data_IF_046567850402
#
_entry.id   IF_046567850402
#
_cell.length_a   1.000
_cell.length_b   1.000
_cell.length_c   1.000
_cell.angle_alpha   90.00
_cell.angle_beta   90.00
_cell.angle_gamma   90.00
#
_symmetry.space_group_name_H-M   'P 1'
#
loop_
_entity.id
_entity.type
_entity.pdbx_description
1 polymer ?
#
# COMPACT_ATOMS: atom_id res chain seq x y z
N UNK A 1 2.08 7.49 -3.13
CA UNK A 1 1.09 8.17 -1.85
C UNK A 1 0.84 9.56 -2.31
N UNK A 2 -0.43 10.30 -1.90
CA UNK A 2 -0.71 11.24 -2.35
C UNK A 2 -0.59 12.29 -1.03
N UNK A 3 -0.16 13.57 -1.75
CA UNK A 3 0.63 14.58 -0.74
C UNK A 3 -0.19 15.81 -0.47
N UNK A 4 0.07 16.52 0.27
CA UNK A 4 -0.80 17.74 0.31
C UNK A 4 -1.30 18.88 -0.95
N UNK A 5 -0.95 18.38 -2.22
CA UNK A 5 -1.32 19.35 -3.30
C UNK A 5 -2.33 17.95 -3.98
N UNK A 6 -3.11 17.07 -3.39
CA UNK A 6 -3.88 15.94 -3.81
C UNK A 6 -4.87 17.05 -4.25
N UNK A 7 -5.73 17.98 -3.72
CA UNK A 7 -6.68 19.11 -3.89
C UNK A 7 -6.34 19.41 -5.08
N UNK A 8 -5.44 20.09 -4.96
CA UNK A 8 -4.92 21.04 -6.44
C UNK A 8 -4.92 20.21 -7.83
N UNK A 9 -4.19 19.16 -7.69
CA UNK A 9 -4.14 18.16 -8.56
C UNK A 9 -5.36 17.34 -9.24
N UNK A 10 -6.36 17.32 -8.02
CA UNK A 10 -8.27 16.94 -8.64
C UNK A 10 -8.90 18.15 -9.67
N UNK A 11 -8.33 19.55 -8.85
CA UNK A 11 -8.68 20.70 -9.83
C UNK A 11 -8.08 21.07 -11.09
N UNK A 12 -6.89 20.43 -11.26
CA UNK A 12 -6.08 20.60 -12.51
C UNK A 12 -6.21 19.51 -13.73
N UNK A 13 -6.81 18.27 -13.22
CA UNK A 13 -7.03 17.33 -13.84
C UNK A 13 -8.50 17.73 -14.44
N UNK A 14 -9.80 17.96 -13.66
CA UNK A 14 -10.86 17.90 -14.29
C UNK A 14 -10.69 19.17 -14.99
N UNK A 15 -9.54 20.52 -14.62
CA UNK A 15 -9.41 21.69 -16.21
C UNK A 15 -8.93 21.12 -17.46
N UNK A 16 -7.71 19.91 -17.31
CA UNK A 16 -7.40 19.83 -18.49
C UNK A 16 -8.29 18.54 -19.26
N UNK A 17 -8.76 18.14 -18.26
CA UNK A 17 -10.07 16.88 -19.22
C UNK A 17 -10.93 17.98 -19.71
N UNK A 18 -12.00 19.04 -19.24
CA UNK A 18 -12.39 20.14 -19.98
C UNK A 18 -12.10 21.05 -20.64
N UNK A 19 -11.13 20.73 -20.39
CA UNK A 19 -10.22 22.08 -21.51
C UNK A 19 -9.84 21.20 -22.69
N UNK A 20 -9.80 20.06 -23.04
CA UNK A 20 -9.40 19.66 -24.06
C UNK A 20 -10.52 18.83 -24.53
N UNK A 21 -11.58 17.75 -24.06
CA UNK A 21 -12.91 18.14 -24.66
C UNK A 21 -13.95 18.98 -25.02
N UNK A 22 -14.13 19.85 -24.18
CA UNK A 22 -14.69 21.21 -24.63
C UNK A 22 -14.22 21.57 -26.22
N UNK A 23 -13.02 21.70 -26.84
CA UNK A 23 -12.70 22.64 -27.19
C UNK A 23 -12.90 21.38 -29.01
N UNK A 24 -13.19 20.35 -28.40
CA UNK A 24 -13.75 19.80 -29.83
C UNK A 24 -15.07 19.54 -30.76
N UNK A 25 -15.87 20.80 -29.65
CA UNK A 25 -17.10 21.46 -30.34
C UNK A 25 -16.78 22.59 -30.93
N UNK A 26 -17.33 22.53 -32.22
CA UNK A 26 -16.67 24.11 -33.19
C UNK A 26 -17.03 25.01 -32.86
N UNK A 27 -18.18 25.38 -32.22
CA UNK A 27 -19.00 26.51 -31.65
C UNK A 27 -18.39 26.99 -30.13
N UNK A 28 -17.80 25.93 -29.47
CA UNK A 28 -16.51 26.06 -27.59
C UNK A 28 -15.16 26.09 -28.32
N UNK A 29 -14.68 26.41 -29.66
CA UNK A 29 -13.30 25.88 -29.64
C UNK A 29 -12.09 27.42 -28.89
N UNK A 30 -12.98 28.42 -28.40
CA UNK A 30 -12.39 29.45 -27.78
C UNK A 30 -12.40 29.58 -26.43
N UNK A 31 -13.30 28.45 -25.93
CA UNK A 31 -13.55 28.16 -24.54
C UNK A 31 -12.29 28.03 -23.80
N UNK A 32 -12.12 28.90 -22.40
CA UNK A 32 -11.36 29.15 -21.47
C UNK A 32 -11.95 28.34 -20.38
N UNK A 33 -11.04 27.45 -19.82
CA UNK A 33 -11.36 26.52 -18.29
C UNK A 33 -10.76 27.46 -17.40
N UNK A 34 -11.21 27.74 -16.04
CA UNK A 34 -10.95 28.29 -15.14
C UNK A 34 -11.34 28.20 -13.80
N UNK A 35 -10.10 28.21 -12.41
CA UNK A 35 -10.73 27.55 -11.54
C UNK A 35 -10.38 29.05 -10.52
N UNK A 36 -11.49 29.71 -10.61
CA UNK A 36 -11.41 31.28 -10.05
C UNK A 36 -12.32 30.57 -8.53
N UNK A 37 -12.32 32.25 -7.71
CA UNK A 37 -13.41 32.30 -7.04
C UNK A 37 -14.75 33.22 -8.11
N UNK A 38 -15.81 33.19 -7.84
CA UNK A 38 -17.18 33.81 -8.53
C UNK A 38 -17.32 34.65 -8.43
N UNK A 39 -16.43 35.79 -7.78
CA UNK A 39 -16.48 36.85 -7.82
C UNK A 39 -15.42 37.73 -8.83
N UNK A 40 -14.36 36.81 -9.35
CA UNK A 40 -13.32 37.12 -10.15
C UNK A 40 -13.46 36.05 -11.15
N UNK A 41 -13.89 35.25 -11.55
CA UNK A 41 -14.53 34.56 -12.48
C UNK A 41 -14.54 34.76 -13.65
N UNK A 42 -15.15 35.80 -14.10
CA UNK A 42 -15.42 36.67 -15.24
C UNK A 42 -14.15 37.40 -15.59
N UNK A 43 -13.80 38.36 -14.82
CA UNK A 43 -12.96 39.48 -15.45
C UNK A 43 -12.78 40.22 -16.57
N UNK A 44 -11.69 40.03 -17.39
CA UNK A 44 -11.55 40.61 -18.54
C UNK A 44 -12.10 39.78 -19.93
N UNK A 45 -12.39 38.57 -19.31
CA UNK A 45 -13.07 37.28 -20.47
C UNK A 45 -14.04 37.47 -21.17
N UNK A 46 -13.95 37.64 -22.43
CA UNK A 46 -15.14 38.32 -23.30
C UNK A 46 -15.47 37.36 -24.33
N UNK A 47 -14.56 35.99 -24.16
CA UNK A 47 -15.08 34.52 -25.03
C UNK A 47 -15.50 33.79 -24.32
N UNK A 48 -16.44 32.60 -24.45
CA UNK A 48 -16.66 31.24 -23.85
C UNK A 48 -15.34 30.87 -22.59
N UNK A 49 -16.37 30.34 -21.30
CA UNK A 49 -15.43 30.39 -20.27
C UNK A 49 -16.54 29.71 -19.30
N UNK A 50 -15.63 28.43 -19.25
CA UNK A 50 -16.19 27.29 -17.77
C UNK A 50 -15.45 28.14 -16.49
N UNK A 51 -15.70 28.02 -15.39
CA UNK A 51 -15.57 28.24 -14.15
C UNK A 51 -15.42 26.74 -13.58
N UNK A 52 -14.26 26.41 -12.81
CA UNK A 52 -14.33 25.49 -11.84
C UNK A 52 -14.37 26.26 -10.19
N UNK A 53 -15.36 26.40 -9.70
CA UNK A 53 -15.17 27.03 -8.21
C UNK A 53 -14.89 25.75 -7.11
N UNK A 54 -14.22 25.28 -6.71
CA UNK A 54 -13.85 24.51 -5.05
C UNK A 54 -14.51 25.33 -4.23
N UNK A 55 -16.00 25.21 -3.78
CA UNK A 55 -16.55 25.68 -2.75
C UNK A 55 -16.44 25.48 -1.93
N UNK A 56 -16.19 24.19 -1.31
CA UNK A 56 -16.35 23.75 -0.28
C UNK A 56 -15.47 22.18 -0.03
N UNK A 57 -14.88 21.91 1.38
CA UNK A 57 -14.44 20.73 1.37
C UNK A 57 -14.79 19.92 3.20
N UNK A 58 -15.28 18.66 2.38
CA UNK A 58 -15.49 18.19 3.80
C UNK A 58 -14.83 16.62 3.95
N UNK A 59 -14.64 16.17 5.17
CA UNK A 59 -14.25 15.07 5.35
C UNK A 59 -15.52 13.81 4.66
N UNK A 60 -14.67 12.91 4.03
CA UNK A 60 -15.61 11.62 3.73
C UNK A 60 -15.83 10.79 4.99
N UNK A 61 -17.15 10.76 5.28
CA UNK A 61 -18.22 10.22 6.51
C UNK A 61 -17.67 8.65 6.09
N UNK A 62 -17.89 8.18 4.89
CA UNK A 62 -17.96 6.34 4.64
C UNK A 62 -16.01 5.97 5.31
N UNK A 63 -15.51 6.65 4.57
CA UNK A 63 -14.13 6.72 5.14
C UNK A 63 -13.60 7.20 6.01
N UNK A 64 -14.06 7.69 7.09
CA UNK A 64 -13.81 8.59 8.09
C UNK A 64 -13.45 7.34 9.49
N UNK A 65 -14.09 6.01 9.33
CA UNK A 65 -14.58 5.40 9.77
C UNK A 65 -14.22 3.64 9.55
N UNK A 66 -14.00 3.87 8.45
CA UNK A 66 -13.34 2.69 8.14
C UNK A 66 -11.83 2.82 8.29
N UNK A 67 -11.06 1.04 8.08
CA UNK A 67 -9.79 0.94 8.52
C UNK A 67 -9.51 0.70 7.25
N UNK A 68 -8.84 2.20 6.64
CA UNK A 68 -8.47 1.79 5.49
C UNK A 68 -6.65 1.38 5.22
N UNK A 69 -6.20 0.93 4.34
CA UNK A 69 -5.47 0.56 3.90
C UNK A 69 -4.45 1.55 3.74
N UNK A 70 -3.78 1.43 5.18
CA UNK A 70 -2.76 2.43 5.30
C UNK A 70 -1.53 1.94 4.82
N UNK A 71 -0.73 2.94 4.23
CA UNK A 71 0.58 2.37 3.94
C UNK A 71 1.57 2.16 5.13
N UNK A 72 1.10 1.00 6.26
CA UNK A 72 1.58 0.86 7.05
C UNK A 72 1.42 -0.77 7.34
N UNK A 73 2.25 -2.00 7.66
CA UNK A 73 2.42 -3.11 7.57
C UNK A 73 1.91 -3.91 9.11
N UNK A 74 1.24 -4.92 8.81
CA UNK A 74 1.03 -5.10 9.86
C UNK A 74 1.93 -5.24 11.16
N UNK A 75 1.25 -4.85 11.98
CA UNK A 75 2.35 -4.82 13.24
C UNK A 75 2.51 -3.24 13.59
N UNK A 76 2.70 -2.72 12.50
CA UNK A 76 3.23 -0.91 13.01
C UNK A 76 1.85 -0.22 12.86
N UNK A 77 2.37 1.19 13.28
CA UNK A 77 1.07 2.05 13.58
C UNK A 77 1.51 3.39 12.68
N UNK A 78 0.83 3.94 11.93
CA UNK A 78 0.15 5.26 11.23
C UNK A 78 -0.85 5.74 11.37
N UNK A 79 -0.79 7.02 11.01
CA UNK A 79 -1.81 7.93 10.84
C UNK A 79 -2.87 7.54 10.43
N UNK A 80 -4.02 6.94 9.62
CA UNK A 80 -4.75 7.20 8.66
C UNK A 80 -4.64 8.24 7.77
N UNK A 81 -4.99 7.86 5.99
CA UNK A 81 -5.05 9.42 4.83
C UNK A 81 -6.44 10.15 5.72
N UNK A 82 -6.47 11.54 5.35
CA UNK A 82 -7.57 12.43 5.41
C UNK A 82 -7.99 12.29 3.71
N UNK A 83 -9.07 11.52 3.95
CA UNK A 83 -10.51 11.54 3.07
C UNK A 83 -11.09 12.61 3.40
N UNK A 84 -11.25 13.11 1.70
CA UNK A 84 -12.30 14.36 1.58
C UNK A 84 -13.04 14.31 0.41
N UNK A 85 -14.18 14.79 0.43
CA UNK A 85 -15.48 15.10 -0.54
C UNK A 85 -14.79 16.76 -1.14
N UNK A 86 -14.62 16.91 -2.38
CA UNK A 86 -14.56 18.14 -2.79
C UNK A 86 -15.39 18.18 -4.17
N UNK A 87 -16.19 19.53 -3.23
CA UNK A 87 -17.67 20.63 -3.78
C UNK A 87 -17.53 21.14 -5.02
N UNK A 88 -17.38 21.35 -6.15
CA UNK A 88 -17.15 21.62 -7.26
C UNK A 88 -18.57 22.47 -7.42
N UNK A 89 -18.50 23.89 -8.09
CA UNK A 89 -19.48 24.89 -8.60
C UNK A 89 -19.49 24.99 -9.99
N UNK A 90 -19.77 24.46 -10.81
CA UNK A 90 -19.73 24.30 -12.44
C UNK A 90 -20.21 25.46 -12.94
N UNK A 91 -19.36 26.58 -13.50
CA UNK A 91 -20.12 28.30 -13.71
C UNK A 91 -19.93 28.24 -15.41
N UNK A 92 -21.14 28.32 -16.03
CA UNK A 92 -20.60 28.50 -17.90
C UNK A 92 -20.64 30.06 -17.93
N UNK A 93 -19.89 30.72 -18.92
CA UNK A 93 -20.17 32.08 -19.22
C UNK A 93 -19.55 31.74 -20.97
N UNK A 94 -20.88 32.63 -21.53
CA UNK A 94 -21.29 32.71 -22.87
C UNK A 94 -20.01 33.89 -23.47
N UNK A 95 -20.31 34.11 -24.67
CA UNK A 95 -19.36 35.15 -25.72
C UNK A 95 -20.33 36.05 -24.74
N UNK A 96 -19.15 37.45 -24.53
CA UNK A 96 -20.18 38.46 -24.89
C UNK A 96 -20.51 39.48 -26.23
N UNK A 97 -21.54 39.65 -26.04
CA UNK A 97 -22.34 40.42 -26.82
C UNK A 97 -22.55 39.59 -28.48
N UNK A 98 -22.60 38.08 -28.07
CA UNK A 98 -23.22 37.61 -29.04
C UNK A 98 -24.52 36.72 -28.63
N UNK A 99 -25.55 37.39 -28.84
CA UNK A 99 -26.58 36.79 -28.62
C UNK A 99 -27.55 35.87 -29.60
N UNK A 100 -26.99 35.36 -30.55
CA UNK A 100 -27.30 34.19 -31.72
C UNK A 100 -27.82 33.12 -30.94
N UNK A 101 -26.96 32.39 -30.04
CA UNK A 101 -27.27 31.33 -29.50
C UNK A 101 -27.02 31.45 -27.59
N UNK A 102 -27.47 30.45 -27.38
CA UNK A 102 -27.54 30.46 -25.83
C UNK A 102 -26.25 29.94 -24.84
N UNK A 103 -24.76 30.10 -25.70
CA UNK A 103 -23.70 30.01 -25.37
C UNK A 103 -22.98 29.18 -24.25
N UNK A 104 -23.79 29.86 -23.32
CA UNK A 104 -23.45 29.56 -21.80
C UNK A 104 -24.54 28.29 -21.12
N UNK A 105 -25.73 28.06 -22.24
CA UNK A 105 -26.20 26.72 -21.77
C UNK A 105 -25.51 25.61 -22.66
N UNK A 106 -25.25 26.05 -23.63
CA UNK A 106 -24.79 24.70 -24.68
C UNK A 106 -22.84 24.37 -24.17
N UNK A 107 -22.22 25.40 -23.58
CA UNK A 107 -21.30 25.15 -22.88
C UNK A 107 -21.60 24.20 -21.44
N UNK A 108 -22.41 24.49 -20.72
CA UNK A 108 -22.73 23.78 -19.48
C UNK A 108 -23.17 22.46 -19.45
N UNK A 109 -23.99 22.27 -20.79
CA UNK A 109 -24.04 21.21 -21.28
C UNK A 109 -23.24 20.16 -21.63
N UNK A 110 -22.68 20.82 -22.83
CA UNK A 110 -20.80 19.44 -22.65
C UNK A 110 -20.29 19.73 -21.56
N UNK A 111 -20.09 20.60 -20.71
CA UNK A 111 -18.93 20.38 -19.33
C UNK A 111 -19.79 19.33 -18.59
N UNK A 112 -20.91 19.10 -18.72
CA UNK A 112 -21.61 18.09 -17.89
C UNK A 112 -22.14 16.84 -18.48
N UNK A 113 -21.63 16.45 -20.28
CA UNK A 113 -21.65 15.70 -20.78
C UNK A 113 -20.17 14.97 -20.31
N UNK A 114 -19.08 15.89 -20.82
CA UNK A 114 -17.81 15.69 -20.50
C UNK A 114 -17.58 14.48 -19.19
N UNK A 115 -18.08 15.70 -17.87
CA UNK A 115 -17.85 15.30 -16.27
C UNK A 115 -18.61 14.11 -16.55
N UNK A 116 -19.98 13.26 -17.37
CA UNK A 116 -20.60 11.94 -17.22
C UNK A 116 -19.75 10.93 -17.52
N UNK A 117 -19.93 11.40 -18.63
CA UNK A 117 -18.54 10.18 -19.74
C UNK A 117 -16.86 9.93 -18.64
N UNK A 118 -16.65 10.81 -17.97
CA UNK A 118 -15.69 10.61 -17.26
C UNK A 118 -15.68 10.82 -15.67
N UNK A 119 -16.74 9.61 -15.30
CA UNK A 119 -17.30 9.46 -13.96
C UNK A 119 -15.94 9.02 -13.21
N UNK A 120 -14.43 8.65 -13.22
CA UNK A 120 -14.00 8.04 -12.90
C UNK A 120 -12.14 8.99 -13.07
N UNK A 121 -11.95 9.70 -12.35
CA UNK A 121 -10.51 9.75 -12.73
C UNK A 121 -9.05 8.78 -12.98
N UNK A 122 -8.75 9.32 -14.30
CA UNK A 122 -7.70 7.94 -14.98
C UNK A 122 -6.38 8.57 -14.08
N UNK A 123 -5.44 7.27 -13.08
CA UNK A 123 -4.82 7.45 -12.73
C UNK A 123 -3.62 8.58 -13.84
N UNK A 124 -3.27 8.22 -15.15
CA UNK A 124 -2.76 8.66 -16.07
C UNK A 124 -3.34 10.53 -16.40
N UNK A 125 -4.44 10.33 -16.62
CA UNK A 125 -4.88 11.54 -16.65
C UNK A 125 -4.56 12.58 -15.78
N UNK A 126 -4.61 12.10 -13.95
CA UNK A 126 -3.94 13.17 -13.10
C UNK A 126 -2.46 12.86 -13.02
N UNK A 127 -1.85 11.83 -13.44
CA UNK A 127 0.16 12.23 -13.33
C UNK A 127 0.53 13.25 -14.59
N UNK A 128 -0.60 13.39 -15.79
CA UNK A 128 -0.05 14.11 -16.78
C UNK A 128 -0.95 15.61 -16.85
N UNK A 129 -2.26 16.02 -15.62
CA UNK A 129 -2.18 17.18 -15.84
C UNK A 129 -1.51 17.93 -14.08
N UNK A 130 -1.18 16.79 -13.27
CA UNK A 130 -0.34 17.46 -12.05
C UNK A 130 0.58 16.40 -11.72
N UNK A 131 2.24 16.13 -11.86
CA UNK A 131 3.04 15.48 -11.80
C UNK A 131 3.34 15.35 -10.31
N UNK A 132 3.27 14.76 -9.74
CA UNK A 132 4.06 14.30 -8.25
C UNK A 132 3.34 14.84 -7.46
N UNK A 133 1.92 14.64 -7.76
CA UNK A 133 0.91 14.81 -6.03
C UNK A 133 0.73 13.20 -5.65
N UNK A 134 0.99 12.62 -5.96
CA UNK A 134 0.99 11.19 -5.89
C UNK A 134 -0.49 10.54 -5.74
N UNK A 135 -1.87 11.47 -6.01
CA UNK A 135 -2.95 11.02 -6.35
C UNK A 135 -2.91 9.95 -7.25
N UNK A 136 -2.27 10.01 -8.11
CA UNK A 136 -2.67 8.65 -9.20
C UNK A 136 -2.48 7.20 -8.75
N UNK A 137 -1.72 7.02 -7.50
CA UNK A 137 -1.75 5.90 -6.82
C UNK A 137 -2.20 5.58 -5.62
N UNK A 138 -3.31 6.29 -5.67
CA UNK A 138 -4.29 6.11 -3.96
C UNK A 138 -5.11 5.16 -4.23
N UNK A 139 -5.54 4.55 -3.52
CA UNK A 139 -6.02 3.12 -3.01
C UNK A 139 -7.30 3.02 -3.71
N UNK A 140 -8.05 3.74 -3.81
CA UNK A 140 -9.01 4.28 -4.39
C UNK A 140 -9.08 5.22 -5.36
N UNK A 141 -9.99 5.11 -6.46
CA UNK A 141 -10.51 6.19 -7.37
C UNK A 141 -11.17 7.47 -7.29
N UNK A 142 -11.02 8.43 -7.57
CA UNK A 142 -11.55 9.34 -7.49
C UNK A 142 -12.69 9.50 -8.28
N UNK A 143 -13.81 9.85 -7.83
CA UNK A 143 -15.10 9.48 -8.44
C UNK A 143 -15.53 11.09 -8.59
N UNK A 144 -16.45 11.63 -9.72
CA UNK A 144 -17.17 12.67 -9.87
C UNK A 144 -18.53 12.13 -10.25
N UNK A 145 -19.44 12.90 -9.12
CA UNK A 145 -20.76 12.87 -9.23
C UNK A 145 -21.47 14.53 -9.18
N UNK A 146 -22.36 14.44 -10.11
CA UNK A 146 -23.79 15.21 -10.17
C UNK A 146 -24.50 15.46 -8.63
N UNK A 147 -24.56 16.73 -7.95
CA UNK A 147 -24.72 17.11 -6.53
C UNK A 147 -25.62 17.89 -6.85
N UNK A 148 -26.96 17.09 -6.47
CA UNK A 148 -28.21 18.48 -6.79
C UNK A 148 -28.50 19.09 -5.37
N UNK A 149 -28.14 20.72 -5.92
CA UNK A 149 -27.72 21.51 -4.93
C UNK A 149 -29.58 22.35 -5.52
N UNK A 150 -30.22 22.82 -4.08
CA UNK A 150 -31.41 23.32 -4.44
C UNK A 150 -31.01 25.03 -4.72
N UNK A 151 -32.20 25.68 -5.32
CA UNK A 151 -32.01 27.37 -6.11
C UNK A 151 -31.68 28.08 -4.98
N UNK A 152 -31.90 27.34 -3.95
CA UNK A 152 -31.79 28.42 -2.21
C UNK A 152 -29.82 28.17 -2.31
N UNK A 153 -29.68 27.16 -1.98
CA UNK A 153 -28.43 27.02 -1.87
C UNK A 153 -27.08 27.58 -2.69
N UNK A 154 -27.80 27.46 -4.23
CA UNK A 154 -26.92 28.11 -4.87
C UNK A 154 -27.13 29.17 -5.02
N UNK A 155 -28.63 30.02 -4.46
CA UNK A 155 -28.31 31.62 -4.37
C UNK A 155 -27.79 32.66 -3.08
N UNK A 156 -27.63 31.47 -2.45
CA UNK A 156 -26.85 31.69 -0.95
C UNK A 156 -25.10 31.73 -1.16
N UNK A 157 -24.84 30.91 -2.34
CA UNK A 157 -23.36 31.06 -2.93
C UNK A 157 -23.11 32.48 -3.31
N UNK A 158 -23.89 32.67 -4.15
CA UNK A 158 -24.03 33.93 -5.35
C UNK A 158 -24.05 35.05 -4.52
N UNK A 159 -24.58 35.17 -3.48
CA UNK A 159 -24.88 36.15 -2.86
C UNK A 159 -23.85 36.65 -1.65
N UNK A 160 -23.11 35.22 -1.25
CA UNK A 160 -22.22 35.29 -0.37
C UNK A 160 -21.10 36.17 -0.91
N UNK A 161 -20.48 35.63 -2.66
CA UNK A 161 -19.73 36.38 -3.14
C UNK A 161 -20.02 38.03 -3.78
N UNK A 162 -21.17 38.12 -3.97
CA UNK A 162 -21.94 39.84 -4.31
C UNK A 162 -21.71 39.49 -5.38
N UNK A 163 -22.27 38.74 -6.54
CA UNK A 163 -21.93 38.95 -7.71
C UNK A 163 -23.31 38.47 -8.15
N UNK A 164 -23.15 38.65 -9.31
CA UNK A 164 -24.74 38.52 -9.97
C UNK A 164 -25.52 36.88 -10.14
N UNK A 165 -26.31 36.64 -10.34
CA UNK A 165 -26.62 35.12 -10.22
C UNK A 165 -26.50 34.39 -12.04
N UNK A 166 -25.38 33.63 -11.87
CA UNK A 166 -25.75 32.51 -13.01
C UNK A 166 -25.86 30.71 -12.82
N UNK A 167 -26.52 30.58 -13.82
CA UNK A 167 -26.72 28.97 -14.21
C UNK A 167 -25.68 28.04 -13.82
N UNK A 168 -25.68 26.82 -12.67
CA UNK A 168 -24.50 26.93 -12.51
C UNK A 168 -24.86 25.30 -11.95
N UNK A 169 -23.97 24.59 -12.00
CA UNK A 169 -24.45 22.89 -11.52
C UNK A 169 -23.30 22.55 -10.04
N UNK A 170 -23.66 22.04 -9.31
CA UNK A 170 -22.73 21.80 -8.50
C UNK A 170 -22.46 19.95 -8.75
N UNK A 171 -21.10 19.67 -8.25
CA UNK A 171 -20.43 18.38 -8.65
C UNK A 171 -19.64 18.07 -7.11
N UNK A 172 -19.91 16.71 -6.62
CA UNK A 172 -19.06 15.99 -5.49
C UNK A 172 -17.92 15.76 -5.99
N UNK A 173 -16.85 15.42 -5.79
CA UNK A 173 -15.56 14.27 -6.48
C UNK A 173 -14.62 13.79 -5.22
N UNK A 174 -15.18 12.81 -4.96
CA UNK A 174 -14.89 12.15 -3.80
C UNK A 174 -14.25 10.66 -4.34
N UNK A 175 -13.26 9.60 -2.99
CA UNK A 175 -12.67 9.97 -2.62
C UNK A 175 -11.20 10.69 -2.91
N UNK A 176 -10.91 12.29 -1.92
CA UNK A 176 -9.46 12.26 -2.54
C UNK A 176 -8.66 11.95 -1.13
N UNK A 177 -7.92 11.42 -1.24
CA UNK A 177 -7.26 10.56 0.28
C UNK A 177 -5.92 12.04 0.03
N UNK A 178 -5.07 12.24 1.54
CA UNK A 178 -4.10 12.68 1.91
C UNK A 178 -3.09 12.38 2.83
N UNK A 179 -2.34 11.38 2.16
CA UNK A 179 -1.09 10.49 3.30
C UNK A 179 -0.71 11.54 4.53
N UNK A 180 -0.73 10.99 5.48
CA UNK A 180 -0.07 11.58 6.39
C UNK A 180 1.67 11.67 6.40
N UNK A 181 1.85 12.88 6.71
CA UNK A 181 3.47 12.97 6.68
C UNK A 181 3.75 12.80 8.39
N UNK A 182 3.24 12.01 9.26
CA UNK A 182 3.88 11.65 10.08
C UNK A 182 4.66 10.62 9.93
N UNK A 183 5.59 10.43 10.72
CA UNK A 183 6.49 8.90 10.60
C UNK A 183 5.43 7.59 10.99
N UNK A 184 5.66 6.77 10.56
CA UNK A 184 5.21 5.26 10.78
C UNK A 184 5.75 4.68 12.09
N UNK A 185 5.20 4.75 13.22
CA UNK A 185 5.85 3.84 14.33
C UNK A 185 6.00 2.43 14.05
N UNK A 186 6.95 1.73 14.65
CA UNK A 186 7.49 0.03 13.98
C UNK A 186 7.55 -0.30 15.57
N UNK A 187 6.97 -0.92 16.22
CA UNK A 187 6.94 -1.30 18.04
C UNK A 187 7.68 -2.49 17.69
N UNK A 188 8.60 -2.76 18.43
CA UNK A 188 8.95 -4.13 18.88
C UNK A 188 7.88 -4.94 19.11
N UNK A 189 8.32 -6.65 18.76
CA UNK A 189 7.08 -7.44 18.42
C UNK A 189 7.32 -8.16 19.84
N UNK A 190 5.80 -8.75 19.99
CA UNK A 190 5.64 -9.16 21.22
C UNK A 190 6.32 -10.18 21.57
N UNK A 191 6.80 -10.13 22.70
CA UNK A 191 7.93 -10.87 23.90
C UNK A 191 6.77 -12.49 23.89
N UNK A 192 5.47 -12.30 24.24
CA UNK A 192 4.68 -13.58 24.53
C UNK A 192 3.44 -12.93 24.24
N UNK A 193 2.20 -13.95 24.04
CA UNK A 193 1.04 -13.82 24.08
C UNK A 193 0.28 -14.73 25.13
N UNK A 194 0.27 -14.07 26.45
CA UNK A 194 -0.31 -14.72 27.65
C UNK A 194 0.54 -16.14 28.41
N UNK A 195 -0.27 -16.59 28.96
CA UNK A 195 0.19 -17.68 29.76
C UNK A 195 0.66 -18.83 28.68
N UNK A 196 1.81 -19.04 28.62
CA UNK A 196 2.44 -20.17 27.13
C UNK A 196 2.51 -19.89 25.96
N UNK A 197 2.16 -18.64 25.64
CA UNK A 197 2.49 -18.05 24.16
C UNK A 197 1.66 -18.58 23.44
N UNK A 198 0.27 -19.25 24.32
CA UNK A 198 -0.95 -20.21 23.33
C UNK A 198 -1.56 -19.37 22.33
N UNK A 199 -2.04 -17.89 22.29
CA UNK A 199 -2.92 -17.04 21.87
C UNK A 199 -3.84 -17.31 21.32
N UNK A 200 -4.66 -17.42 20.82
CA UNK A 200 -6.42 -17.79 20.19
C UNK A 200 -5.93 -19.12 19.36
N UNK A 201 -6.60 -19.99 19.36
CA UNK A 201 -6.52 -21.08 18.30
C UNK A 201 -8.05 -21.56 18.25
N UNK A 202 -8.59 -21.24 16.89
CA UNK A 202 -9.73 -21.95 16.73
C UNK A 202 -9.59 -23.03 15.69
N UNK A 203 -9.95 -24.73 15.95
CA UNK A 203 -10.04 -25.30 15.10
C UNK A 203 -11.00 -26.19 14.70
N UNK A 204 -11.60 -26.37 13.30
CA UNK A 204 -12.74 -26.38 12.63
C UNK A 204 -12.60 -28.04 12.08
N UNK A 205 -12.98 -28.82 12.91
CA UNK A 205 -12.98 -30.46 12.85
C UNK A 205 -13.99 -31.00 11.93
N UNK A 206 -13.71 -30.57 10.73
CA UNK A 206 -14.24 -31.75 9.53
C UNK A 206 -12.26 -32.49 9.06
N UNK A 207 -12.41 -34.04 9.23
CA UNK A 207 -11.24 -34.28 8.18
C UNK A 207 -11.70 -34.46 6.63
N UNK A 208 -11.09 -33.89 5.77
CA UNK A 208 -11.49 -33.92 4.39
C UNK A 208 -10.66 -35.63 3.92
N UNK A 209 -11.56 -35.69 2.81
CA UNK A 209 -11.48 -36.87 2.28
C UNK A 209 -10.20 -36.76 1.45
N UNK A 210 -9.28 -35.52 1.30
CA UNK A 210 -7.98 -35.55 0.09
C UNK A 210 -6.92 -35.13 1.13
N UNK A 211 -5.64 -35.33 0.84
CA UNK A 211 -4.69 -34.60 1.69
C UNK A 211 -4.61 -33.11 1.80
N UNK A 212 -4.52 -32.54 3.35
CA UNK A 212 -4.88 -30.89 3.32
C UNK A 212 -4.00 -30.60 4.74
N UNK A 213 -3.45 -29.18 4.14
CA UNK A 213 -2.36 -29.51 5.19
C UNK A 213 -3.22 -28.13 6.32
N UNK A 214 -3.33 -27.99 7.44
CA UNK A 214 -3.77 -26.82 8.55
C UNK A 214 -3.11 -26.21 8.88
N UNK A 215 -1.66 -26.37 9.09
CA UNK A 215 -0.75 -25.74 9.68
C UNK A 215 0.93 -25.99 8.72
N UNK A 216 1.27 -24.31 8.86
CA UNK A 216 3.03 -24.50 8.94
C UNK A 216 3.96 -23.85 10.08
N UNK A 217 4.11 -24.37 10.86
CA UNK A 217 4.84 -24.11 12.14
C UNK A 217 6.70 -23.82 12.07
N UNK A 218 7.07 -22.54 11.99
CA UNK A 218 8.05 -22.83 12.32
C UNK A 218 8.65 -23.23 13.36
N UNK A 219 9.84 -23.34 14.17
CA UNK A 219 10.79 -23.96 15.45
C UNK A 219 10.58 -23.26 16.33
N UNK A 220 10.30 -23.22 17.80
CA UNK A 220 9.87 -22.14 18.35
C UNK A 220 8.75 -21.17 18.46
N UNK A 221 7.80 -21.93 17.79
CA UNK A 221 6.82 -21.32 17.36
C UNK A 221 6.51 -19.35 17.46
N UNK A 222 7.87 -19.52 16.11
CA UNK A 222 8.87 -17.91 15.90
C UNK A 222 7.39 -17.44 14.31
N UNK A 223 7.43 -16.01 14.06
CA UNK A 223 6.63 -15.89 13.64
C UNK A 223 7.17 -16.21 12.07
N UNK A 224 8.33 -16.09 11.46
CA UNK A 224 9.01 -16.53 10.55
C UNK A 224 10.18 -17.73 10.40
N UNK A 225 10.22 -18.65 9.27
CA UNK A 225 11.26 -19.72 9.33
C UNK A 225 12.83 -18.71 8.89
N UNK A 226 14.13 -19.43 9.33
CA UNK A 226 15.39 -19.01 8.47
C UNK A 226 15.66 -20.01 7.78
N UNK A 227 16.42 -19.82 7.02
CA UNK A 227 17.42 -20.75 6.20
C UNK A 227 17.76 -21.91 7.36
N UNK A 228 17.86 -23.01 6.82
CA UNK A 228 18.44 -23.94 7.59
C UNK A 228 17.00 -24.73 8.94
N UNK A 229 15.98 -24.11 9.12
CA UNK A 229 15.19 -24.51 9.97
C UNK A 229 14.37 -25.71 9.80
N UNK A 230 13.79 -26.28 10.70
CA UNK A 230 12.73 -27.58 10.51
C UNK A 230 11.82 -26.60 10.53
N UNK A 231 10.40 -26.81 9.42
CA UNK A 231 9.13 -26.76 10.10
C UNK A 231 8.31 -28.03 10.11
N UNK A 232 7.28 -27.68 10.96
CA UNK A 232 6.41 -28.54 11.46
C UNK A 232 5.23 -28.09 10.26
N UNK A 233 4.70 -29.30 9.89
CA UNK A 233 3.68 -29.04 8.54
C UNK A 233 2.44 -30.35 9.08
N UNK A 234 0.93 -29.58 9.55
CA UNK A 234 0.44 -30.28 10.41
C UNK A 234 -0.87 -30.46 9.64
N UNK A 235 -1.40 -31.28 9.35
CA UNK A 235 -2.50 -31.58 8.22
C UNK A 235 -3.53 -32.74 8.61
N UNK A 236 -3.91 -33.59 7.25
CA UNK A 236 -4.83 -34.77 7.42
C UNK A 236 -4.25 -35.42 5.92
N UNK A 237 -4.48 -36.92 6.29
CA UNK A 237 -3.72 -37.57 4.79
C UNK A 237 -2.83 -37.40 4.37
N UNK A 238 -1.44 -36.49 5.17
CA UNK A 238 -0.30 -36.39 4.43
C UNK A 238 0.92 -37.34 4.55
N UNK A 239 0.28 -38.50 4.11
CA UNK A 239 1.04 -39.63 4.67
C UNK A 239 0.86 -40.38 2.95
N UNK A 240 1.88 -41.09 2.80
CA UNK A 240 1.43 -42.03 1.36
C UNK A 240 3.64 -42.14 0.84
N UNK A 241 3.66 -42.55 -0.81
CA UNK A 241 4.71 -42.97 -1.09
C UNK A 241 5.19 -41.84 -1.97
N UNK A 242 6.24 -41.14 -2.14
CA UNK A 242 6.76 -40.43 -2.78
C UNK A 242 5.65 -38.73 -2.27
N UNK A 243 6.39 -38.22 -1.28
CA UNK A 243 6.14 -37.53 -0.28
C UNK A 243 7.16 -36.29 -0.54
N UNK A 244 6.65 -34.88 -1.04
CA UNK A 244 6.80 -33.74 -0.90
C UNK A 244 6.71 -32.33 -0.60
N UNK A 245 7.51 -31.36 0.18
CA UNK A 245 6.69 -30.08 0.05
C UNK A 245 7.42 -29.22 -0.72
N UNK A 246 6.05 -28.36 -1.46
CA UNK A 246 6.46 -27.74 -2.32
C UNK A 246 6.13 -26.11 -2.19
N UNK A 247 7.51 -25.64 -2.30
CA UNK A 247 7.40 -24.54 -1.94
C UNK A 247 7.09 -23.24 -2.92
N UNK A 248 6.72 -22.50 -2.76
CA UNK A 248 6.66 -20.95 -4.16
C UNK A 248 6.48 -19.68 -3.46
N UNK A 249 7.91 -19.00 -4.38
CA UNK A 249 7.97 -17.42 -3.82
C UNK A 249 7.95 -16.98 -5.49
N UNK A 250 7.51 -15.80 -4.89
CA UNK A 250 7.29 -14.55 -6.27
C UNK A 250 8.16 -14.38 -7.19
N UNK A 251 9.86 -14.99 -6.84
CA UNK A 251 11.08 -14.29 -7.17
C UNK A 251 11.13 -15.59 -8.41
N UNK A 252 11.06 -16.57 -8.02
CA UNK A 252 11.36 -18.30 -8.92
C UNK A 252 10.50 -18.01 -10.05
N UNK A 253 10.76 -18.39 -10.58
CA UNK A 253 10.17 -19.27 -12.05
C UNK A 253 9.67 -20.13 -12.00
N UNK A 254 9.50 -21.29 -11.14
CA UNK A 254 9.06 -22.74 -10.62
C UNK A 254 9.10 -22.96 -9.12
N UNK A 255 8.07 -23.67 -8.81
CA UNK A 255 7.99 -24.13 -7.49
C UNK A 255 9.33 -24.84 -6.97
N UNK A 256 9.70 -25.13 -6.14
CA UNK A 256 11.02 -25.82 -5.27
C UNK A 256 10.57 -27.36 -4.10
N UNK A 257 10.42 -28.11 -4.97
CA UNK A 257 10.31 -29.71 -3.95
C UNK A 257 11.43 -29.51 -2.90
N UNK A 258 10.71 -29.88 -1.98
CA UNK A 258 12.26 -30.38 -1.02
C UNK A 258 11.36 -31.24 0.14
N UNK A 259 12.36 -32.48 0.00
CA UNK A 259 11.78 -33.76 0.62
C UNK A 259 11.62 -33.83 2.19
N UNK A 260 10.32 -34.36 2.72
CA UNK A 260 10.37 -34.15 4.18
C UNK A 260 11.40 -35.37 4.47
N UNK A 261 11.37 -34.90 6.40
CA UNK A 261 12.39 -35.50 7.06
C UNK A 261 11.79 -36.76 7.19
N UNK A 262 12.62 -37.82 7.80
CA UNK A 262 12.00 -39.26 7.73
C UNK A 262 11.15 -39.23 9.13
N UNK A 263 10.57 -39.70 9.49
CA UNK A 263 9.54 -40.25 10.81
C UNK A 263 8.18 -39.51 10.28
N UNK A 264 7.93 -39.02 9.50
CA UNK A 264 6.69 -38.12 8.87
C UNK A 264 5.48 -39.31 9.16
N UNK A 265 4.13 -39.08 9.34
CA UNK A 265 2.84 -39.91 9.38
C UNK A 265 1.96 -38.72 8.67
N UNK A 266 0.77 -39.12 8.83
CA UNK A 266 -1.07 -39.27 8.29
C UNK A 266 -0.66 -37.36 8.62
N UNK A 267 -0.54 -37.37 10.18
CA UNK A 267 -1.21 -35.95 10.67
C UNK A 267 -0.16 -34.90 10.54
N UNK A 268 1.23 -35.21 10.52
CA UNK A 268 2.32 -34.38 10.56
C UNK A 268 3.64 -34.92 9.90
N UNK A 269 4.39 -33.85 9.47
CA UNK A 269 5.51 -33.78 8.63
C UNK A 269 6.92 -32.65 9.10
N UNK A 270 7.56 -33.37 9.16
CA UNK A 270 9.34 -32.41 9.37
C UNK A 270 9.66 -31.81 7.98
N UNK A 271 10.14 -30.71 7.69
CA UNK A 271 10.50 -30.57 6.24
C UNK A 271 11.85 -29.11 6.58
N UNK A 272 12.98 -29.44 6.26
CA UNK A 272 13.78 -28.52 6.59
C UNK A 272 14.13 -27.64 5.40
N UNK A 273 14.42 -26.46 6.07
CA UNK A 273 14.42 -25.53 4.78
C UNK A 273 15.44 -25.44 4.64
N UNK A 274 15.89 -25.79 2.74
CA UNK A 274 17.46 -26.02 2.31
C UNK A 274 18.36 -24.63 2.73
N UNK A 275 19.80 -24.49 3.58
CA UNK A 275 20.78 -23.51 4.02
C UNK A 275 21.34 -22.97 2.62
N UNK A 276 20.77 -22.58 1.97
CA UNK A 276 21.16 -22.16 0.15
C UNK A 276 20.87 -20.44 0.27
N UNK A 277 21.67 -19.44 0.71
CA UNK A 277 21.38 -18.20 1.33
C UNK A 277 21.07 -17.56 -0.66
N UNK A 278 21.93 -18.24 -1.71
CA UNK A 278 22.06 -17.75 -2.60
C UNK A 278 20.66 -17.90 -4.19
N UNK A 279 19.83 -19.18 -3.37
CA UNK A 279 18.55 -19.76 -3.70
C UNK A 279 17.49 -19.34 -3.45
N UNK A 280 17.51 -19.31 -2.00
CA UNK A 280 16.13 -18.80 -1.11
C UNK A 280 16.29 -17.50 -0.77
N UNK A 281 15.62 -16.92 -1.77
CA UNK A 281 15.52 -15.55 -0.77
C UNK A 281 14.69 -14.95 0.19
N UNK A 282 14.80 -14.02 0.89
CA UNK A 282 13.95 -13.71 1.93
C UNK A 282 12.72 -13.07 1.67
N UNK A 283 11.35 -13.55 2.24
CA UNK A 283 10.05 -12.74 1.99
C UNK A 283 9.02 -13.85 1.88
N UNK A 284 7.96 -13.79 0.92
CA UNK A 284 6.43 -14.62 1.24
C UNK A 284 6.25 -16.12 0.61
N UNK A 285 6.42 -17.34 1.06
CA UNK A 285 6.00 -18.62 0.40
C UNK A 285 4.70 -18.80 0.92
N UNK A 286 4.84 -19.36 -0.81
CA UNK A 286 3.40 -20.77 -0.11
C UNK A 286 3.99 -22.08 -0.56
N UNK A 287 3.47 -22.44 0.44
CA UNK A 287 3.93 -24.11 0.95
C UNK A 287 2.82 -25.20 0.93
N UNK A 288 2.87 -25.99 0.01
CA UNK A 288 1.84 -27.35 -0.22
C UNK A 288 2.76 -28.84 0.35
N UNK A 289 1.81 -29.50 0.52
CA UNK A 289 2.43 -30.91 0.47
C UNK A 289 2.10 -31.97 -0.64
N UNK A 290 2.92 -32.48 -1.63
CA UNK A 290 2.24 -33.76 -2.80
C UNK A 290 2.57 -34.74 -2.07
N UNK A 291 1.53 -35.54 -2.65
CA UNK A 291 1.40 -36.99 -1.62
C UNK A 291 0.58 -37.92 -2.33
N UNK A 292 1.47 -39.00 -2.90
CA UNK A 292 1.12 -39.98 -3.56
C UNK A 292 0.71 -40.91 -2.60
N UNK A 293 -1.04 -40.93 -2.56
CA UNK A 293 -1.47 -42.18 -1.86
C UNK A 293 -1.74 -43.13 -2.27
N UNK A 294 -1.55 -44.64 -1.39
CA UNK A 294 -1.70 -46.01 -2.02
C UNK A 294 -2.64 -46.25 -3.02
N UNK A 295 -2.05 -46.92 -4.28
CA UNK A 295 -2.83 -46.85 -5.35
C UNK A 295 -3.51 -46.27 -6.28
N UNK A 296 -2.76 -44.80 -6.04
CA UNK A 296 -2.80 -43.88 -7.12
C UNK A 296 -1.52 -43.50 -7.80
N UNK A 297 -1.71 -43.05 -9.39
CA UNK A 297 -0.63 -43.20 -10.12
C UNK A 297 0.16 -42.06 -10.14
N UNK A 298 -1.02 -40.77 -9.96
CA UNK A 298 0.00 -39.59 -9.50
C UNK A 298 0.03 -39.08 -8.14
N UNK A 299 0.58 -37.78 -8.27
CA UNK A 299 0.63 -37.23 -6.68
C UNK A 299 -0.78 -35.99 -7.07
N UNK A 300 -0.60 -36.04 -5.45
CA UNK A 300 -2.08 -34.50 -5.40
C UNK A 300 -1.51 -33.60 -4.84
N UNK A 301 -1.92 -32.60 -4.47
CA UNK A 301 -1.37 -31.20 -3.84
C UNK A 301 -2.35 -31.04 -2.55
N UNK A 302 -1.55 -30.52 -1.44
CA UNK A 302 -2.74 -30.56 -0.53
C UNK A 302 -3.37 -28.71 -1.30
N UNK A 303 -3.66 -27.95 -0.45
CA UNK A 303 -4.18 -26.25 -0.07
C UNK A 303 -2.53 -25.88 0.19
N UNK A 304 -2.46 -24.47 0.02
CA UNK A 304 -0.98 -24.08 -0.04
C UNK A 304 -2.12 -23.20 1.30
N UNK A 305 -0.50 -23.09 1.66
CA UNK A 305 -0.64 -22.14 2.87
C UNK A 305 1.19 -21.33 3.29
N UNK A 306 0.38 -19.91 3.65
CA UNK A 306 1.30 -19.02 3.81
C UNK A 306 2.78 -19.41 4.53
N UNK A 307 3.89 -19.21 4.38
CA UNK A 307 4.78 -18.79 5.24
C UNK A 307 5.71 -17.91 5.12
N UNK A 308 6.65 -17.20 5.84
CA UNK A 308 7.32 -16.17 5.67
C UNK A 308 8.90 -16.75 6.13
N UNK A 309 10.15 -16.00 5.31
CA UNK A 309 11.42 -16.71 5.44
C UNK A 309 12.09 -15.09 6.14
N UNK A 310 12.68 -15.54 7.08
CA UNK A 310 13.21 -13.94 8.06
C UNK A 310 14.79 -13.95 7.35
N UNK A 311 15.33 -13.00 7.09
CA UNK A 311 16.89 -12.70 7.01
C UNK A 311 17.53 -12.99 8.26
N UNK A 312 18.27 -13.03 8.31
CA UNK A 312 19.53 -13.02 9.59
C UNK A 312 20.48 -11.62 9.47
N UNK A 313 20.57 -10.90 10.34
CA UNK A 313 21.38 -9.77 9.84
C UNK A 313 22.06 -9.39 10.78
N UNK A 314 23.68 -8.79 11.05
CA UNK A 314 24.57 -8.13 11.58
C UNK A 314 24.62 -6.48 10.70
N UNK A 315 25.04 -6.01 11.53
CA UNK A 315 25.56 -4.51 11.10
C UNK A 315 26.64 -4.20 11.98
N UNK A 316 27.20 -3.10 11.32
CA UNK A 316 28.70 -2.62 11.80
C UNK A 316 28.11 -1.11 11.30
N UNK A 317 29.02 0.15 12.07
CA UNK A 317 28.64 -0.25 13.29
C UNK A 317 28.39 -0.76 14.38
N UNK A 318 28.87 -1.51 15.65
CA UNK A 318 28.00 -1.63 16.92
C UNK A 318 27.77 -0.37 17.82
N UNK A 319 28.64 0.52 17.18
CA UNK A 319 28.91 1.44 18.22
C UNK A 319 29.18 2.73 17.31
N UNK A 320 28.65 3.88 17.24
CA UNK A 320 28.80 5.30 16.50
C UNK A 320 28.69 6.25 17.50
N UNK A 321 29.17 7.67 17.05
CA UNK A 321 28.43 8.48 17.85
C UNK A 321 27.00 9.37 17.29
N UNK A 322 26.74 10.24 18.30
CA UNK A 322 25.37 10.58 17.83
C UNK A 322 25.04 11.80 16.29
N UNK A 323 24.11 11.44 15.68
CA UNK A 323 24.41 12.32 14.22
C UNK A 323 24.15 11.64 12.89
N UNK A 324 25.22 11.54 12.15
CA UNK A 324 24.69 10.93 10.96
C UNK A 324 25.45 9.83 10.99
N UNK A 325 24.55 8.47 10.63
CA UNK A 325 26.05 7.15 10.63
C UNK A 325 25.81 6.44 9.54
N UNK A 326 26.56 5.80 8.84
CA UNK A 326 26.53 4.65 7.58
C UNK A 326 26.31 3.61 8.17
N UNK A 327 25.23 2.46 8.31
CA UNK A 327 25.63 0.89 8.70
C UNK A 327 25.80 0.55 7.75
N UNK A 328 25.95 -0.69 7.96
CA UNK A 328 26.43 -1.99 7.09
C UNK A 328 26.61 -3.34 7.26
N UNK A 329 25.31 -3.56 6.40
CA UNK A 329 24.59 -4.68 7.25
C UNK A 329 24.96 -6.10 6.13
N UNK A 330 25.41 -7.36 7.02
CA UNK A 330 25.73 -8.41 6.31
C UNK A 330 24.33 -9.21 6.77
N UNK A 331 23.33 -9.84 5.67
CA UNK A 331 22.69 -10.36 5.78
C UNK A 331 22.89 -12.00 5.04
N UNK A 332 21.63 -12.90 5.16
CA UNK A 332 21.69 -14.52 5.03
C UNK A 332 19.93 -14.40 5.18
N UNK A 333 19.46 -14.96 4.19
CA UNK A 333 19.59 -15.11 2.59
C UNK A 333 20.16 -13.89 1.71
N UNK A 334 20.87 -14.30 0.81
CA UNK A 334 21.31 -13.18 0.00
C UNK A 334 19.88 -11.52 -0.48
N UNK A 335 19.97 -10.53 -0.84
CA UNK A 335 19.16 -9.84 -1.35
C UNK A 335 19.01 -9.94 -2.73
N UNK A 336 17.74 -10.22 -3.59
CA UNK A 336 18.09 -10.19 -5.24
C UNK A 336 17.61 -8.67 -5.31
N UNK A 337 18.00 -8.68 -6.54
CA UNK A 337 17.48 -7.38 -7.71
C UNK A 337 16.20 -7.51 -7.51
N UNK A 338 15.08 -5.99 -7.44
CA UNK A 338 13.68 -5.75 -6.92
C UNK A 338 13.31 -5.77 -5.79
N UNK A 339 14.36 -6.89 -4.87
CA UNK A 339 13.37 -6.91 -3.40
C UNK A 339 13.31 -5.06 -2.62
N UNK A 340 12.39 -4.94 -1.86
CA UNK A 340 12.32 -3.96 -1.20
C UNK A 340 13.34 -4.08 0.08
N UNK A 341 14.14 -3.02 0.71
CA UNK A 341 15.13 -3.24 1.84
C UNK A 341 14.97 -2.09 2.88
N UNK A 342 14.71 -2.29 3.71
CA UNK A 342 14.83 -1.14 4.56
C UNK A 342 15.86 -1.58 6.05
N UNK A 343 16.28 -0.86 6.82
CA UNK A 343 16.58 -0.89 8.08
C UNK A 343 15.84 -0.88 9.29
N UNK A 344 15.33 -1.36 9.66
CA UNK A 344 14.70 -0.46 11.07
C UNK A 344 15.81 -0.50 12.04
N UNK A 345 16.16 0.55 12.63
CA UNK A 345 16.73 1.39 13.59
C UNK A 345 15.74 1.79 15.17
N UNK A 346 15.41 0.86 16.26
CA UNK A 346 14.39 1.91 16.85
C UNK A 346 12.85 1.62 16.30
N UNK A 347 12.52 3.06 16.03
CA UNK A 347 11.43 3.65 15.33
C UNK A 347 11.46 4.56 14.02
N UNK A 348 13.13 4.07 13.55
CA UNK A 348 13.05 5.07 12.23
C UNK A 348 13.15 3.90 11.21
N UNK A 349 12.96 3.86 9.92
CA UNK A 349 13.00 3.01 8.91
C UNK A 349 14.04 3.65 7.94
N UNK A 350 15.16 3.17 7.55
CA UNK A 350 16.03 3.71 6.79
C UNK A 350 16.17 2.45 5.33
N UNK A 351 16.03 3.75 4.61
CA UNK A 351 16.30 2.29 3.27
C UNK A 351 17.79 2.01 2.99
N UNK A 352 17.51 1.08 1.81
CA UNK A 352 18.59 0.55 1.48
C UNK A 352 19.43 1.34 0.46
N UNK A 353 20.71 1.66 0.59
CA UNK A 353 21.26 2.11 -1.02
C UNK A 353 21.34 1.60 -1.92
N UNK A 354 20.32 1.65 -2.77
CA UNK A 354 20.12 1.00 -4.46
C UNK A 354 21.33 0.12 -5.06
N UNK A 355 20.73 -1.06 -5.23
CA UNK A 355 21.77 -2.10 -5.28
C UNK A 355 21.13 -2.78 -7.18
N UNK A 356 21.88 -3.43 -7.97
CA UNK A 356 21.74 -3.98 -9.47
C UNK A 356 22.05 -4.96 -9.51
N UNK A 357 22.64 -5.61 -8.16
CA UNK A 357 23.22 -7.28 -8.50
C UNK A 357 22.69 -8.43 -6.70
N UNK A 358 22.80 -9.39 -6.73
CA UNK A 358 22.10 -10.07 -5.51
C UNK A 358 23.59 -10.07 -4.67
N UNK A 359 23.13 -9.75 -3.20
CA UNK A 359 24.40 -9.22 -2.36
C UNK A 359 23.85 -9.50 -1.30
N UNK A 360 24.72 -10.23 -0.17
CA UNK A 360 24.58 -10.09 1.16
C UNK A 360 25.18 -9.19 1.96
N UNK A 361 25.27 -7.87 1.26
CA UNK A 361 25.82 -7.09 2.20
C UNK A 361 24.89 -5.17 1.68
N UNK A 362 24.84 -4.53 2.16
CA UNK A 362 23.50 -3.39 1.89
C UNK A 362 24.36 -2.31 3.04
N UNK A 363 23.95 -1.03 2.59
CA UNK A 363 24.19 0.17 3.05
C UNK A 363 23.17 0.88 3.53
N UNK A 364 22.98 1.83 5.13
CA UNK A 364 22.16 2.66 5.78
C UNK A 364 22.21 3.57 5.55
N UNK A 365 22.15 4.81 5.40
CA UNK A 365 22.46 5.94 5.70
C UNK A 365 21.38 6.81 6.82
N UNK A 366 21.72 6.54 8.23
CA UNK A 366 20.89 7.41 9.32
C UNK A 366 21.62 8.70 9.41
N UNK A 367 20.36 9.35 9.41
CA UNK A 367 20.56 11.00 9.55
C UNK A 367 19.99 11.33 11.33
N UNK A 368 20.29 12.13 11.93
CA UNK A 368 20.16 12.95 13.42
C UNK A 368 19.52 11.39 14.15
N UNK A 369 20.57 10.87 14.17
CA UNK A 369 20.41 9.41 15.42
C UNK A 369 20.94 10.37 17.12
N UNK A 370 19.70 10.62 17.48
CA UNK A 370 20.30 10.52 18.70
C UNK A 370 20.75 9.77 19.58
N UNK A 371 21.89 10.05 20.77
CA UNK A 371 22.50 8.94 21.49
C UNK A 371 21.13 7.99 22.34
N UNK A 372 21.86 6.62 22.33
CA UNK A 372 20.50 5.92 22.72
C UNK A 372 21.14 4.67 22.36
N UNK A 373 20.50 3.63 22.97
CA UNK A 373 20.32 2.19 22.89
C UNK A 373 19.71 1.61 21.96
N UNK A 374 19.49 1.15 20.87
CA UNK A 374 18.61 0.74 19.49
C UNK A 374 18.78 -0.64 19.38
N UNK A 375 17.68 -1.09 19.36
CA UNK A 375 17.32 -2.39 19.01
C UNK A 375 16.89 -2.00 16.91
N UNK A 376 17.89 -2.76 16.14
CA UNK A 376 17.92 -2.95 14.87
C UNK A 376 17.36 -4.32 14.29
N UNK A 377 16.30 -4.31 13.38
CA UNK A 377 15.76 -4.87 12.34
C UNK A 377 16.13 -4.93 11.04
N UNK A 378 16.40 -5.88 10.15
CA UNK A 378 16.29 -5.86 8.73
C UNK A 378 14.94 -6.43 8.40
N UNK A 379 14.50 -5.74 7.12
CA UNK A 379 13.12 -6.03 6.52
C UNK A 379 13.06 -6.16 5.12
N UNK A 380 12.87 -7.28 4.15
CA UNK A 380 12.97 -7.49 2.96
C UNK A 380 11.73 -7.99 2.75
N UNK A 381 11.15 -7.35 1.73
CA UNK A 381 10.14 -7.20 1.04
C UNK A 381 8.94 -7.17 2.36
N UNK A 382 8.79 -6.94 3.30
CA UNK A 382 7.96 -6.94 4.29
C UNK A 382 7.77 -7.90 5.55
N UNK A 383 9.10 -8.89 5.19
CA UNK A 383 9.64 -9.94 6.77
C UNK A 383 10.94 -9.14 7.10
N UNK A 384 10.69 -9.19 8.61
CA UNK A 384 11.50 -8.45 9.48
C UNK A 384 12.42 -9.93 9.96
N UNK A 385 13.74 -9.41 9.65
CA UNK A 385 14.40 -10.24 10.98
C UNK A 385 13.85 -10.42 12.34
N UNK A 386 14.35 -11.49 12.97
CA UNK A 386 13.57 -12.27 14.21
C UNK A 386 14.38 -11.55 15.44
N UNK A 387 13.82 -10.48 16.36
CA UNK A 387 14.31 -10.01 16.87
C UNK A 387 14.14 -10.72 18.05
N UNK A 388 13.45 -11.47 18.46
CA UNK A 388 12.73 -12.15 19.92
C UNK A 388 13.58 -13.60 19.83
N UNK A 389 14.30 -13.78 20.47
CA UNK A 389 15.00 -15.44 20.94
C UNK A 389 13.56 -15.65 21.81
N UNK A 390 13.24 -16.91 20.66
CA UNK A 390 12.09 -17.62 21.59
C UNK A 390 12.45 -19.08 22.13
N UNK A 391 13.98 -19.66 22.35
CA UNK A 391 14.61 -20.39 22.41
C UNK A 391 14.97 -20.81 23.58
N UNK A 392 14.54 -19.56 24.49
CA UNK A 392 14.55 -19.44 25.92
C UNK A 392 13.59 -19.26 26.40
N UNK A 393 13.19 -19.13 27.94
CA UNK A 393 12.11 -19.06 28.67
C UNK A 393 12.22 -18.15 30.01
N UNK A 394 11.71 -16.92 30.16
CA UNK A 394 10.88 -16.33 29.24
C UNK A 394 11.48 -15.61 27.79
N UNK A 395 10.66 -15.74 26.56
CA UNK A 395 11.16 -15.07 25.54
C UNK A 395 12.31 -13.73 25.60
N UNK A 396 12.99 -13.46 25.20
CA UNK A 396 13.97 -12.03 25.25
C UNK A 396 14.41 -11.94 23.87
N UNK A 397 14.83 -10.33 24.05
CA UNK A 397 15.31 -9.83 22.71
C UNK A 397 16.50 -10.28 22.27
N UNK A 398 17.38 -10.27 21.42
CA UNK A 398 18.73 -10.74 21.44
C UNK A 398 19.11 -9.69 21.19
N UNK A 399 20.23 -9.66 21.91
CA UNK A 399 21.30 -9.05 22.28
C UNK A 399 22.06 -8.48 21.26
N UNK A 400 22.55 -9.49 19.96
CA UNK A 400 23.09 -9.31 19.13
C UNK A 400 22.78 -8.37 18.20
N UNK A 401 21.50 -8.11 18.17
CA UNK A 401 20.49 -6.98 17.15
C UNK A 401 20.45 -5.93 18.34
N UNK A 402 21.44 -5.05 18.59
CA UNK A 402 21.47 -3.94 19.42
C UNK A 402 22.68 -3.41 18.82
N UNK A 403 22.38 -1.98 18.95
CA UNK A 403 23.34 -0.84 18.64
C UNK A 403 23.80 0.31 19.75
N UNK A 404 24.49 0.86 19.98
CA UNK A 404 24.70 1.81 21.20
C UNK A 404 25.42 3.12 19.99
N UNK A 405 24.62 4.49 20.00
CA UNK A 405 24.68 5.40 19.62
C UNK A 405 24.93 6.54 20.91
N UNK A 406 26.71 7.16 20.87
CA UNK A 406 26.59 7.78 22.25
C UNK A 406 26.99 9.21 21.59
#
# INVERSE_FOLDING_TARGET
>A
MSNASAIAAVTATLQAILGTEIVTDPNLTDTQVTALPLDKARGTITTNQLNLFLYQVLPNAAWRNMDMPKAVRPGETGMSPLALDLHYLITAFGRENDTSQPFDHHLLGKAMSVLYDHALLGPEEIATAFPGSGLESQADRVRITLQPLSVEDISKLWMGFATQYRVSAGYDVSVTLIDSTQPVKTPLPVLGRGAQDKGWLSQASIVPAIPTLSCVMPPNQQPSARLGDVLTLTGVNLNGTNVGALFNNPLWTAPVEVAPNPGGGSLQLSVQIPNQPTVWPAGFYTVAVLVQRPGETYRRTTNQLSLTLAPTVSIVPATAPAGSVTYTATCSPQVWPGQIVSLLLGDMELAATPFTAQTGTLTFAASNVASGSYYFRLRIDGVDSLLVNRAVTPPVFDPSQQVTVT
#
